data_IF_613678906610
#
_entry.id   IF_613678906610
#
_cell.length_a   1.000
_cell.length_b   1.000
_cell.length_c   1.000
_cell.angle_alpha   90.00
_cell.angle_beta   90.00
_cell.angle_gamma   90.00
#
_symmetry.space_group_name_H-M   'P 1'
#
loop_
_entity.id
_entity.type
_entity.pdbx_description
1 polymer ?
#
# COMPACT_ATOMS: atom_id res chain seq x y z
N UNK A 1 -11.06 -48.05 65.60
CA UNK A 1 -11.34 -48.12 64.28
C UNK A 1 -11.76 -46.60 64.18
N UNK A 2 -12.38 -45.59 64.98
CA UNK A 2 -12.97 -44.49 64.31
C UNK A 2 -11.34 -43.00 64.33
N UNK A 3 -10.06 -43.53 64.61
CA UNK A 3 -9.29 -42.86 63.81
C UNK A 3 -8.41 -43.00 63.12
N UNK A 4 -8.54 -44.12 62.55
CA UNK A 4 -8.36 -44.81 60.46
C UNK A 4 -9.13 -44.00 59.37
N UNK A 5 -10.49 -43.86 60.17
CA UNK A 5 -11.50 -43.66 59.18
C UNK A 5 -11.13 -41.80 58.93
N UNK A 6 -10.74 -41.05 60.05
CA UNK A 6 -10.44 -40.15 59.77
C UNK A 6 -8.76 -39.65 59.29
N UNK A 7 -8.14 -40.39 59.12
CA UNK A 7 -6.31 -40.00 58.63
C UNK A 7 -6.73 -40.53 57.04
N UNK A 8 -8.05 -41.34 56.56
CA UNK A 8 -8.09 -42.17 54.83
C UNK A 8 -8.92 -40.70 54.62
N UNK A 9 -10.19 -39.97 55.60
CA UNK A 9 -10.94 -38.49 54.88
C UNK A 9 -9.63 -37.76 54.42
N UNK A 10 -9.29 -37.59 55.48
CA UNK A 10 -7.79 -36.11 55.66
C UNK A 10 -7.03 -36.63 54.11
N UNK A 11 -6.66 -37.58 54.05
CA UNK A 11 -5.75 -38.13 52.86
C UNK A 11 -6.51 -38.12 51.55
N UNK A 12 -7.85 -38.46 51.64
CA UNK A 12 -8.61 -38.15 50.02
C UNK A 12 -9.25 -36.63 49.77
N UNK A 13 -9.20 -35.69 51.14
CA UNK A 13 -9.50 -34.29 50.07
C UNK A 13 -8.19 -33.83 50.40
N UNK A 14 -6.94 -34.19 50.78
CA UNK A 14 -5.70 -33.49 50.13
C UNK A 14 -5.56 -33.72 48.97
N UNK A 15 -5.90 -35.21 48.64
CA UNK A 15 -5.72 -35.76 46.63
C UNK A 15 -6.63 -35.13 45.81
N UNK A 16 -8.03 -34.53 46.78
CA UNK A 16 -8.83 -34.02 45.69
C UNK A 16 -8.47 -32.20 45.25
N UNK A 17 -7.77 -31.86 46.06
CA UNK A 17 -6.96 -30.45 45.94
C UNK A 17 -5.81 -30.07 45.24
N UNK A 18 -4.98 -30.99 44.77
CA UNK A 18 -4.12 -31.12 44.13
C UNK A 18 -4.64 -31.04 42.58
N UNK A 19 -5.41 -32.26 42.19
CA UNK A 19 -6.88 -32.09 40.97
C UNK A 19 -7.39 -30.86 40.30
N UNK A 20 -7.72 -29.87 41.30
CA UNK A 20 -8.31 -28.75 41.24
C UNK A 20 -7.29 -27.43 41.15
N UNK A 21 -5.95 -27.68 40.88
CA UNK A 21 -5.19 -27.06 40.53
C UNK A 21 -4.45 -27.01 38.79
N UNK A 22 -4.35 -28.06 38.15
CA UNK A 22 -4.40 -27.73 36.54
C UNK A 22 -5.94 -27.02 36.27
N UNK A 23 -5.95 -25.83 36.25
CA UNK A 23 -6.16 -24.55 35.47
C UNK A 23 -5.42 -25.09 34.05
N UNK A 24 -6.92 -25.52 33.57
CA UNK A 24 -6.13 -25.31 32.04
C UNK A 24 -5.67 -23.48 31.70
N UNK A 25 -4.29 -23.16 31.87
CA UNK A 25 -3.80 -22.51 30.46
C UNK A 25 -4.56 -21.91 29.45
N UNK A 26 -6.25 -21.95 29.20
CA UNK A 26 -7.08 -21.71 27.65
C UNK A 26 -5.80 -21.12 26.58
N UNK A 27 -5.28 -21.60 26.38
CA UNK A 27 -4.44 -21.30 24.93
C UNK A 27 -5.11 -20.28 24.63
N UNK A 28 -4.51 -18.70 25.13
CA UNK A 28 -5.09 -17.50 24.30
C UNK A 28 -4.68 -17.94 22.75
N UNK A 29 -6.24 -17.45 22.07
CA UNK A 29 -6.09 -17.66 20.36
C UNK A 29 -5.66 -16.43 20.00
N UNK A 30 -4.41 -17.45 19.59
CA UNK A 30 -3.29 -16.15 18.89
C UNK A 30 -4.69 -14.97 17.94
N UNK A 31 -4.04 -13.82 18.43
CA UNK A 31 -4.86 -12.70 17.15
C UNK A 31 -4.14 -13.19 15.62
N UNK A 32 -5.56 -12.70 15.30
CA UNK A 32 -5.64 -12.98 13.63
C UNK A 32 -4.98 -12.32 13.20
N UNK A 33 -4.26 -11.50 12.11
CA UNK A 33 -4.23 -10.35 11.40
C UNK A 33 -4.41 -11.45 9.47
N UNK A 34 -5.34 -10.48 9.13
CA UNK A 34 -5.73 -10.75 7.70
C UNK A 34 -5.19 -9.29 7.19
N UNK A 35 -3.98 -9.68 5.78
CA UNK A 35 -3.08 -8.87 4.73
C UNK A 35 -3.78 -8.98 3.35
N UNK A 36 -4.50 -8.05 3.09
CA UNK A 36 -5.06 -8.24 1.63
C UNK A 36 -4.15 -7.28 0.81
N UNK A 37 -3.42 -7.93 0.16
CA UNK A 37 -2.73 -7.02 -0.96
C UNK A 37 -3.57 -7.19 -2.29
N UNK A 38 -3.67 -5.70 -3.27
CA UNK A 38 -4.16 -5.46 -4.62
C UNK A 38 -3.49 -6.49 -5.17
N UNK A 39 -2.27 -6.02 -5.45
CA UNK A 39 -1.18 -6.65 -6.52
C UNK A 39 -0.14 -6.60 -6.03
N UNK A 40 0.71 -7.66 -6.58
CA UNK A 40 2.52 -7.50 -6.54
C UNK A 40 3.04 -7.07 -7.24
N UNK A 41 4.04 -5.67 -6.37
CA UNK A 41 4.90 -4.68 -7.40
C UNK A 41 5.97 -4.22 -6.13
N UNK A 42 7.02 -3.96 -6.01
CA UNK A 42 7.65 -3.51 -5.40
C UNK A 42 7.38 -2.51 -4.24
N UNK A 43 6.56 -1.08 -4.59
CA UNK A 43 5.96 -0.82 -3.18
C UNK A 43 5.44 -1.06 -2.46
N UNK A 44 4.17 -1.97 -3.10
CA UNK A 44 3.12 -2.46 -1.88
C UNK A 44 3.81 -3.70 -1.14
N UNK A 45 5.07 -4.79 -1.17
CA UNK A 45 5.73 -5.36 -1.20
C UNK A 45 6.53 -5.13 -0.20
N UNK A 46 7.21 -3.52 -0.54
CA UNK A 46 8.15 -2.95 0.50
C UNK A 46 6.59 -2.41 1.82
N UNK A 47 5.75 -1.77 1.36
CA UNK A 47 4.64 -1.27 2.52
C UNK A 47 4.30 -2.87 3.53
N UNK A 48 4.04 -4.24 2.54
CA UNK A 48 4.00 -5.14 3.68
C UNK A 48 5.01 -5.80 4.59
N UNK A 49 6.17 -5.77 3.95
CA UNK A 49 7.91 -6.03 4.97
C UNK A 49 7.84 -4.84 5.88
N UNK A 50 7.33 -3.66 5.36
CA UNK A 50 7.47 -3.08 6.70
C UNK A 50 6.73 -2.88 7.90
N UNK A 51 5.26 -3.43 7.59
CA UNK A 51 4.24 -3.50 8.44
C UNK A 51 4.43 -4.73 9.19
N UNK A 52 4.86 -5.81 8.49
CA UNK A 52 5.38 -6.71 9.28
C UNK A 52 6.61 -6.93 9.99
N UNK A 53 7.54 -6.26 9.94
CA UNK A 53 8.93 -5.89 10.81
C UNK A 53 8.21 -5.06 11.76
N UNK A 54 7.72 -3.88 11.72
CA UNK A 54 6.88 -2.92 12.96
C UNK A 54 6.32 -4.14 13.68
N UNK A 55 5.73 -4.91 13.08
CA UNK A 55 4.76 -5.96 14.81
C UNK A 55 5.92 -7.17 15.35
N UNK A 56 6.85 -7.49 14.26
CA UNK A 56 8.45 -8.10 14.72
C UNK A 56 8.71 -7.31 15.92
N UNK A 57 9.04 -5.96 15.58
CA UNK A 57 9.68 -5.27 16.55
C UNK A 57 9.04 -4.63 17.74
N UNK A 58 8.10 -5.01 17.74
CA UNK A 58 7.05 -4.53 18.88
C UNK A 58 6.98 -5.91 19.86
N UNK A 59 7.02 -7.14 19.09
CA UNK A 59 7.26 -8.52 20.11
C UNK A 59 5.83 -9.20 19.70
N UNK A 60 5.25 -8.68 18.19
CA UNK A 60 4.32 -9.59 17.83
C UNK A 60 4.25 -10.63 16.66
N UNK A 61 4.95 -11.67 16.73
CA UNK A 61 5.56 -12.83 15.59
C UNK A 61 4.90 -13.54 15.11
N UNK A 62 4.39 -13.89 13.66
CA UNK A 62 3.42 -14.89 13.64
C UNK A 62 4.34 -16.30 13.24
N UNK A 63 2.87 -17.05 13.71
CA UNK A 63 3.68 -18.14 14.24
C UNK A 63 3.41 -18.56 16.12
N UNK A 64 4.06 -17.91 16.31
CA UNK A 64 4.38 -17.53 18.21
C UNK A 64 3.01 -17.04 18.56
N UNK A 65 2.60 -15.48 18.43
CA UNK A 65 1.92 -15.12 19.39
C UNK A 65 0.52 -14.41 18.67
N UNK A 66 1.04 -14.36 17.23
CA UNK A 66 -0.19 -13.76 16.65
C UNK A 66 -0.07 -14.70 15.06
N UNK A 67 -1.08 -15.06 14.24
CA UNK A 67 -1.31 -15.62 13.10
C UNK A 67 -1.69 -14.48 11.90
N UNK A 68 -0.97 -14.17 11.04
CA UNK A 68 -0.39 -13.61 9.48
C UNK A 68 -1.46 -14.71 8.19
N UNK A 69 -2.73 -14.06 7.55
CA UNK A 69 -2.91 -14.65 6.55
C UNK A 69 -2.93 -13.58 5.40
N UNK A 70 -1.91 -13.63 4.66
CA UNK A 70 -1.56 -13.30 3.87
C UNK A 70 -1.94 -13.49 2.54
N UNK A 71 -3.02 -12.48 1.70
CA UNK A 71 -3.62 -13.11 0.65
C UNK A 71 -3.64 -11.82 -0.95
N UNK A 72 -3.04 -12.29 -1.78
CA UNK A 72 -2.94 -11.30 -2.91
C UNK A 72 -4.15 -11.39 -4.00
N UNK A 73 -4.75 -10.35 -4.50
CA UNK A 73 -5.89 -10.30 -5.12
C UNK A 73 -5.48 -10.36 -6.12
N UNK A 74 -4.31 -9.91 -6.71
CA UNK A 74 -4.18 -9.93 -8.41
C UNK A 74 -4.41 -9.00 -9.31
N UNK A 75 -4.88 -7.99 -9.02
CA UNK A 75 -5.63 -6.80 -9.12
C UNK A 75 -7.20 -7.33 -10.00
N UNK A 76 -7.64 -8.47 -9.54
CA UNK A 76 -9.02 -9.00 -9.61
C UNK A 76 -10.24 -8.69 -8.59
N UNK A 77 -11.00 -7.67 -9.01
CA UNK A 77 -12.11 -7.34 -7.96
C UNK A 77 -12.79 -8.78 -7.03
N UNK A 78 -13.31 -9.52 -8.58
CA UNK A 78 -13.62 -11.13 -7.77
C UNK A 78 -12.89 -11.50 -6.49
N UNK A 79 -11.48 -11.76 -7.01
CA UNK A 79 -10.54 -12.15 -6.09
C UNK A 79 -10.53 -11.46 -4.78
N UNK A 80 -10.64 -9.93 -5.08
CA UNK A 80 -10.73 -9.16 -3.21
C UNK A 80 -12.07 -8.99 -2.69
N UNK A 81 -12.96 -9.52 -3.19
CA UNK A 81 -14.26 -9.72 -3.03
C UNK A 81 -14.28 -10.89 -1.96
N UNK A 82 -14.10 -11.68 -2.14
CA UNK A 82 -13.39 -13.36 -1.64
C UNK A 82 -12.74 -13.93 -0.99
N UNK A 83 -11.76 -12.65 -1.14
CA UNK A 83 -10.26 -12.33 0.05
C UNK A 83 -11.54 -11.59 1.39
N UNK A 84 -11.95 -10.68 1.17
CA UNK A 84 -12.91 -9.98 1.62
C UNK A 84 -13.60 -11.07 2.99
N UNK A 85 -14.31 -11.05 1.92
CA UNK A 85 -15.45 -12.68 2.01
C UNK A 85 -15.22 -13.64 3.38
N UNK A 86 -13.89 -14.07 3.10
CA UNK A 86 -13.05 -15.26 3.60
C UNK A 86 -12.66 -14.47 5.15
N UNK A 87 -11.98 -13.39 5.32
CA UNK A 87 -11.33 -12.49 6.42
C UNK A 87 -13.08 -12.36 7.27
N UNK A 88 -14.03 -12.01 6.76
CA UNK A 88 -15.16 -11.53 7.71
C UNK A 88 -15.55 -12.99 7.99
N UNK A 89 -15.62 -13.71 7.40
CA UNK A 89 -16.18 -15.27 7.43
C UNK A 89 -15.20 -15.71 9.18
N UNK A 90 -14.02 -15.43 8.98
CA UNK A 90 -13.23 -16.30 9.89
C UNK A 90 -12.84 -15.17 10.83
N UNK A 91 -13.56 -14.44 10.88
CA UNK A 91 -13.51 -13.16 12.37
C UNK A 91 -12.39 -13.06 12.94
N UNK A 92 -11.28 -12.45 11.77
CA UNK A 92 -10.01 -11.77 11.83
C UNK A 92 -9.95 -10.56 12.59
N UNK A 93 -8.81 -10.40 13.94
CA UNK A 93 -9.26 -9.62 14.83
C UNK A 93 -8.77 -8.32 14.24
N UNK A 94 -7.96 -7.95 12.98
CA UNK A 94 -7.72 -6.92 12.73
C UNK A 94 -7.32 -7.23 10.90
N UNK A 95 -7.28 -6.70 9.64
CA UNK A 95 -7.04 -6.07 8.87
C UNK A 95 -6.17 -4.97 8.24
N UNK A 96 -4.75 -5.75 7.51
CA UNK A 96 -3.93 -4.77 6.96
C UNK A 96 -4.61 -4.87 5.33
N UNK A 97 -5.26 -3.43 5.01
CA UNK A 97 -5.91 -3.08 3.17
C UNK A 97 -4.37 -2.85 2.85
N UNK A 98 -3.68 -3.32 1.39
CA UNK A 98 -2.88 -2.49 1.17
C UNK A 98 -3.51 -2.39 -0.27
N UNK A 99 -3.57 -0.59 -0.76
CA UNK A 99 -3.60 0.15 -1.61
C UNK A 99 -5.26 -0.09 -1.50
N UNK A 100 -6.01 1.29 -1.99
CA UNK A 100 -7.06 1.90 -2.62
C UNK A 100 -8.43 0.87 -2.75
N UNK A 101 -8.29 -0.31 -3.88
CA UNK A 101 -9.27 -1.05 -4.14
C UNK A 101 -9.31 -2.21 -2.76
N UNK A 102 -7.73 -2.49 -2.28
CA UNK A 102 -8.19 -3.90 -1.37
C UNK A 102 -8.96 -3.36 -0.37
N UNK A 103 -8.80 -1.72 0.54
CA UNK A 103 -9.05 -0.84 1.45
C UNK A 103 -10.72 -0.83 1.14
N UNK A 104 -10.99 -0.31 0.26
CA UNK A 104 -12.81 -0.07 -0.21
C UNK A 104 -13.08 -1.70 -0.26
N UNK A 105 -12.50 -2.74 -0.65
CA UNK A 105 -13.15 -4.44 -0.44
C UNK A 105 -13.46 -4.79 0.49
N UNK A 106 -12.76 -4.13 1.34
CA UNK A 106 -13.01 -4.87 3.07
C UNK A 106 -13.93 -4.26 3.71
N UNK A 107 -13.32 -2.46 3.58
CA UNK A 107 -14.39 -2.13 4.13
C UNK A 107 -16.09 -2.21 3.70
N UNK A 108 -16.52 -2.17 2.74
CA UNK A 108 -17.40 -2.38 2.08
C UNK A 108 -18.10 -3.68 2.99
N UNK A 109 -17.21 -4.62 2.90
CA UNK A 109 -17.61 -6.17 3.90
C UNK A 109 -18.15 -6.39 5.43
N UNK A 110 -17.37 -4.98 6.24
CA UNK A 110 -17.48 -4.77 7.64
C UNK A 110 -17.05 -3.75 8.48
N UNK A 111 -18.08 -3.25 9.00
CA UNK A 111 -17.86 -2.20 9.68
C UNK A 111 -17.71 -2.47 11.32
N UNK A 112 -17.19 -3.20 11.41
CA UNK A 112 -16.60 -4.02 13.20
C UNK A 112 -15.31 -4.13 13.06
N UNK A 113 -14.26 -4.94 11.95
CA UNK A 113 -12.96 -5.40 12.24
C UNK A 113 -12.43 -3.98 12.06
N UNK A 114 -11.30 -4.20 12.79
CA UNK A 114 -10.57 -3.11 12.71
C UNK A 114 -9.88 -2.70 11.20
N UNK A 115 -10.00 -2.11 10.31
CA UNK A 115 -8.94 -2.00 9.19
C UNK A 115 -7.78 -0.59 9.26
N UNK A 116 -6.68 -1.26 8.94
CA UNK A 116 -5.70 -0.25 9.12
C UNK A 116 -4.75 -0.39 7.13
N UNK A 117 -4.89 0.96 6.60
CA UNK A 117 -4.85 1.01 5.21
C UNK A 117 -3.55 1.62 4.98
N UNK A 118 -2.55 0.75 3.90
CA UNK A 118 -1.27 1.98 3.79
C UNK A 118 -1.20 1.72 2.08
N UNK A 119 -0.20 2.25 1.68
CA UNK A 119 -0.84 2.78 0.45
C UNK A 119 -1.84 2.94 -0.38
N UNK A 120 -2.58 3.99 0.29
CA UNK A 120 -3.91 4.34 -0.02
C UNK A 120 -3.55 6.18 -0.93
N UNK A 121 -4.02 6.56 -1.28
CA UNK A 121 -3.85 8.09 -1.74
C UNK A 121 -4.43 8.98 -1.26
N UNK A 122 -5.71 8.70 -1.14
CA UNK A 122 -6.79 9.79 -0.37
C UNK A 122 -8.22 8.63 0.16
N UNK A 123 -8.24 9.05 1.63
CA UNK A 123 -9.17 8.13 2.14
C UNK A 123 -10.67 8.53 1.92
N UNK A 124 -10.50 10.28 1.75
CA UNK A 124 -11.95 11.06 1.89
C UNK A 124 -11.98 10.57 0.56
N UNK A 125 -11.72 10.47 -0.40
CA UNK A 125 -12.25 10.30 -2.16
C UNK A 125 -12.71 8.53 -1.76
N UNK A 126 -12.03 8.10 -1.60
CA UNK A 126 -11.87 6.62 -1.81
C UNK A 126 -13.14 6.19 -0.78
N UNK A 127 -13.81 7.27 0.41
CA UNK A 127 -15.36 7.08 1.09
C UNK A 127 -15.00 6.02 2.42
N UNK A 128 -13.51 6.00 2.39
CA UNK A 128 -13.13 4.76 3.77
C UNK A 128 -13.39 5.62 5.06
N UNK A 129 -13.35 6.81 4.97
CA UNK A 129 -13.56 7.62 5.77
C UNK A 129 -13.73 9.27 6.52
N UNK A 130 -14.88 9.88 7.00
CA UNK A 130 -15.28 10.79 6.61
C UNK A 130 -14.32 12.36 6.56
N UNK A 131 -13.39 11.92 7.49
CA UNK A 131 -12.05 13.17 7.46
C UNK A 131 -10.24 12.61 7.79
N UNK A 132 -9.59 13.06 7.15
CA UNK A 132 -8.43 12.56 7.72
C UNK A 132 -8.30 12.61 8.99
N UNK A 133 -8.48 13.58 9.97
CA UNK A 133 -8.25 13.79 11.15
C UNK A 133 -9.09 13.29 12.41
N UNK A 134 -10.16 12.85 11.61
CA UNK A 134 -11.08 11.70 12.55
C UNK A 134 -11.70 10.73 11.80
N UNK A 135 -11.48 9.51 11.19
CA UNK A 135 -12.05 8.79 10.74
C UNK A 135 -14.13 8.57 10.57
N UNK A 136 -13.81 8.43 12.48
CA UNK A 136 -15.48 8.06 12.20
C UNK A 136 -15.74 6.62 11.64
N UNK A 137 -14.93 5.86 11.33
CA UNK A 137 -15.32 4.65 10.49
C UNK A 137 -14.30 3.24 11.21
N UNK A 138 -14.33 2.38 11.25
CA UNK A 138 -13.32 1.35 11.10
C UNK A 138 -12.32 1.15 10.42
N UNK A 139 -11.86 2.12 9.79
CA UNK A 139 -10.53 2.56 9.16
C UNK A 139 -10.32 3.68 9.27
N UNK A 140 -8.45 3.24 9.56
CA UNK A 140 -7.53 4.40 9.25
C UNK A 140 -6.73 4.21 9.07
N UNK A 141 -5.16 4.63 9.27
CA UNK A 141 -4.06 4.15 8.66
C UNK A 141 -3.00 5.21 7.68
N UNK A 142 -2.28 5.11 6.95
CA UNK A 142 -1.80 5.94 6.32
C UNK A 142 -1.47 6.25 4.71
N UNK A 143 -1.27 7.10 4.41
CA UNK A 143 -1.92 8.01 2.95
C UNK A 143 -0.06 8.00 2.25
N UNK A 144 -0.38 7.74 1.23
CA UNK A 144 0.86 7.66 0.01
C UNK A 144 0.62 9.05 -1.31
N UNK A 145 0.19 9.60 -0.57
CA UNK A 145 -0.33 11.14 -1.36
C UNK A 145 1.32 11.68 -1.79
N UNK A 146 1.28 11.42 -2.99
CA UNK A 146 2.84 12.19 -3.20
C UNK A 146 2.87 13.00 -4.13
N UNK A 147 4.23 14.40 -3.76
CA UNK A 147 4.40 15.99 -4.05
C UNK A 147 3.70 15.72 -5.62
N UNK A 148 2.35 15.92 -6.26
CA UNK A 148 2.74 15.10 -7.76
C UNK A 148 2.85 16.63 -8.89
N UNK A 149 2.56 17.85 -7.86
CA UNK A 149 3.03 18.84 -8.79
C UNK A 149 4.58 19.05 -9.09
N UNK A 150 5.51 18.78 -7.63
CA UNK A 150 6.77 18.41 -7.95
C UNK A 150 7.37 17.32 -8.74
N UNK A 151 5.97 16.54 -8.85
CA UNK A 151 6.67 15.18 -9.92
C UNK A 151 6.91 16.02 -11.15
N UNK A 152 5.34 16.76 -11.78
CA UNK A 152 5.82 17.63 -12.87
C UNK A 152 6.49 18.51 -13.12
N UNK A 153 6.49 19.15 -11.80
CA UNK A 153 8.20 20.09 -12.34
C UNK A 153 9.31 19.32 -12.42
N UNK A 154 9.64 18.45 -11.60
CA UNK A 154 10.82 17.57 -12.06
C UNK A 154 11.08 17.21 -13.82
N UNK A 155 9.43 16.64 -14.03
CA UNK A 155 9.24 16.20 -15.35
C UNK A 155 9.65 17.39 -16.33
N UNK A 156 9.80 18.58 -15.97
CA UNK A 156 10.26 19.51 -17.01
C UNK A 156 11.09 20.11 -16.93
N UNK A 157 12.16 19.91 -15.78
CA UNK A 157 13.54 20.24 -15.40
C UNK A 157 14.20 18.99 -15.97
N UNK A 158 13.69 18.22 -15.99
CA UNK A 158 14.33 16.66 -16.98
C UNK A 158 13.48 17.07 -18.58
N UNK A 159 12.92 17.51 -18.83
CA UNK A 159 12.26 17.12 -20.53
C UNK A 159 12.43 18.58 -20.80
N UNK A 160 12.70 19.39 -20.99
CA UNK A 160 12.84 21.41 -20.65
C UNK A 160 12.10 21.20 -22.47
N UNK A 161 12.31 20.82 -22.88
CA UNK A 161 11.49 21.36 -24.53
C UNK A 161 10.18 20.64 -24.76
N UNK A 162 9.63 20.02 -23.43
CA UNK A 162 8.47 19.24 -24.16
C UNK A 162 7.44 20.15 -24.04
N UNK A 163 6.32 19.96 -24.74
CA UNK A 163 4.97 20.90 -25.50
C UNK A 163 3.83 20.36 -24.74
N UNK A 164 3.86 18.67 -24.69
CA UNK A 164 2.29 18.07 -24.63
C UNK A 164 3.26 16.74 -23.31
N UNK A 165 1.88 16.94 -22.14
CA UNK A 165 2.34 15.94 -21.09
C UNK A 165 1.45 14.79 -21.79
N UNK A 166 1.51 13.60 -21.71
CA UNK A 166 0.70 12.23 -21.15
C UNK A 166 0.42 12.16 -20.17
N UNK A 167 -0.60 11.14 -19.39
CA UNK A 167 -0.77 11.17 -18.31
C UNK A 167 -1.44 9.73 -18.87
N UNK A 168 -0.74 8.44 -18.29
CA UNK A 168 -1.09 6.94 -18.72
C UNK A 168 -1.84 6.52 -17.20
N UNK A 169 -3.01 6.15 -17.24
CA UNK A 169 -3.72 5.56 -15.75
C UNK A 169 -4.92 4.46 -15.79
N UNK A 170 -5.34 3.78 -14.51
CA UNK A 170 -5.79 3.06 -14.60
C UNK A 170 -7.40 4.16 -14.24
N UNK A 171 -8.22 3.48 -15.31
CA UNK A 171 -9.64 4.44 -14.74
C UNK A 171 -10.84 3.67 -13.94
N UNK A 172 -10.09 2.33 -13.62
CA UNK A 172 -10.73 1.74 -12.81
C UNK A 172 -10.69 1.79 -10.69
N UNK A 173 -9.20 2.93 -10.90
CA UNK A 173 -8.81 2.77 -9.82
C UNK A 173 -8.72 4.20 -9.28
N UNK A 174 -10.16 4.69 -8.17
CA UNK A 174 -9.87 5.68 -7.21
C UNK A 174 -8.62 6.90 -7.35
N UNK A 175 -7.34 6.47 -6.49
CA UNK A 175 -6.51 6.95 -6.13
C UNK A 175 -5.50 7.42 -7.68
N UNK A 176 -5.95 6.52 -8.58
CA UNK A 176 -5.40 7.23 -10.22
C UNK A 176 -5.97 8.07 -10.62
N UNK A 177 -7.62 8.41 -10.39
CA UNK A 177 -8.17 9.26 -11.32
C UNK A 177 -8.14 10.69 -9.91
N UNK A 178 -8.02 10.52 -8.96
CA UNK A 178 -7.03 11.60 -8.27
C UNK A 178 -6.49 12.17 -8.55
N UNK A 179 -5.00 11.47 -8.88
CA UNK A 179 -3.91 12.01 -9.37
C UNK A 179 -3.62 12.73 -10.48
N UNK A 180 -4.49 12.24 -11.74
CA UNK A 180 -4.61 12.31 -13.23
C UNK A 180 -5.23 13.81 -12.91
N UNK A 181 -6.24 13.85 -12.18
CA UNK A 181 -6.62 15.39 -12.28
C UNK A 181 -6.22 16.00 -11.61
N UNK A 182 -5.40 16.28 -10.45
CA UNK A 182 -4.09 17.24 -9.92
C UNK A 182 -3.19 16.85 -11.07
N UNK A 183 -2.60 16.13 -11.81
CA UNK A 183 -1.56 16.07 -12.69
C UNK A 183 -1.77 16.70 -13.77
N UNK A 184 -2.89 16.75 -14.54
CA UNK A 184 -3.65 17.82 -15.39
C UNK A 184 -3.53 19.26 -14.63
N UNK A 185 -4.17 19.81 -13.83
CA UNK A 185 -3.93 20.86 -13.25
C UNK A 185 -2.08 21.51 -12.97
N UNK A 186 -1.38 20.88 -12.64
CA UNK A 186 -0.07 20.82 -12.69
C UNK A 186 0.37 21.48 -13.87
N UNK A 187 0.29 20.21 -14.86
CA UNK A 187 0.25 20.65 -16.33
C UNK A 187 -0.16 21.85 -17.31
N UNK A 188 -1.18 21.93 -16.85
CA UNK A 188 -2.09 23.45 -17.83
C UNK A 188 -1.64 24.42 -17.33
N UNK A 189 -1.16 24.60 -15.94
CA UNK A 189 -0.89 25.37 -15.48
C UNK A 189 0.56 25.89 -15.42
N UNK A 190 1.57 25.09 -15.71
CA UNK A 190 2.74 25.31 -16.21
C UNK A 190 2.79 25.85 -17.82
N UNK A 191 1.71 26.06 -18.52
CA UNK A 191 1.44 25.99 -20.22
C UNK A 191 1.70 24.94 -20.78
N UNK A 192 1.40 23.99 -20.87
CA UNK A 192 1.68 22.37 -21.32
C UNK A 192 0.37 22.20 -21.86
N UNK A 193 0.34 20.90 -22.57
CA UNK A 193 -0.88 20.76 -23.70
C UNK A 193 -0.96 18.79 -22.62
N UNK A 194 -1.77 19.28 -22.06
CA UNK A 194 -2.09 17.90 -21.41
C UNK A 194 -3.20 17.03 -22.36
N UNK A 195 -2.77 15.58 -22.55
CA UNK A 195 -3.43 14.01 -23.45
C UNK A 195 -3.51 13.17 -21.86
N UNK A 196 -4.55 12.51 -22.06
CA UNK A 196 -4.58 10.86 -21.33
C UNK A 196 -5.05 10.04 -22.53
N UNK A 197 -4.58 8.78 -21.81
CA UNK A 197 -4.81 7.63 -22.32
C UNK A 197 -5.21 6.45 -20.89
N UNK A 198 -6.64 5.83 -20.65
CA UNK A 198 -6.37 4.98 -19.55
C UNK A 198 -6.95 3.52 -20.03
N UNK A 199 -6.26 2.55 -19.00
CA UNK A 199 -6.31 1.41 -19.14
C UNK A 199 -7.58 0.87 -18.03
N UNK A 200 -8.23 -0.27 -18.24
CA UNK A 200 -9.35 -0.71 -17.12
C UNK A 200 -8.42 -2.20 -16.24
N UNK A 201 -7.06 -2.55 -17.29
CA UNK A 201 -6.74 -4.14 -16.58
C UNK A 201 -4.55 -3.95 -17.40
N UNK A 202 -4.09 -5.02 -16.76
CA UNK A 202 -2.80 -5.00 -17.41
C UNK A 202 -2.87 -5.49 -19.06
N UNK A 203 -3.51 -5.98 -19.46
CA UNK A 203 -3.51 -6.57 -20.83
C UNK A 203 -4.09 -5.66 -21.73
N UNK A 204 -4.31 -3.90 -21.04
CA UNK A 204 -4.42 -2.91 -22.33
C UNK A 204 -3.26 -2.36 -22.08
N UNK A 205 -2.28 -2.68 -21.59
CA UNK A 205 -0.58 -1.22 -21.27
C UNK A 205 -0.61 -1.05 -22.21
N UNK A 206 0.07 -2.04 -22.84
CA UNK A 206 1.32 -2.06 -24.37
C UNK A 206 0.45 -0.58 -25.34
N UNK A 207 -1.10 -1.42 -25.39
CA UNK A 207 -1.91 -0.70 -26.93
C UNK A 207 -1.69 0.55 -25.98
N UNK A 208 -2.08 0.92 -24.63
CA UNK A 208 -2.61 2.35 -24.27
C UNK A 208 -0.69 3.00 -23.89
N UNK A 209 -0.15 2.31 -23.81
CA UNK A 209 1.62 3.07 -23.94
C UNK A 209 1.69 3.36 -25.60
N UNK A 210 1.26 2.74 -26.40
CA UNK A 210 1.84 3.15 -27.98
C UNK A 210 1.02 4.06 -28.37
N UNK A 211 -0.18 4.30 -28.00
CA UNK A 211 -1.31 5.20 -28.31
C UNK A 211 -1.02 6.78 -27.48
N UNK A 212 -0.06 6.63 -26.56
CA UNK A 212 -0.01 8.43 -25.93
C UNK A 212 1.29 8.56 -26.58
N UNK A 213 2.50 7.97 -26.89
CA UNK A 213 3.66 8.04 -26.89
C UNK A 213 3.76 8.73 -28.43
N UNK A 214 2.55 8.89 -29.21
CA UNK A 214 2.44 9.40 -30.64
C UNK A 214 1.61 10.42 -30.22
N UNK A 215 1.56 11.20 -29.37
CA UNK A 215 0.73 12.18 -28.29
C UNK A 215 1.53 13.17 -27.95
N UNK A 216 2.38 12.78 -26.93
CA UNK A 216 3.20 13.44 -25.97
C UNK A 216 4.52 13.48 -26.07
N UNK A 217 5.42 14.23 -25.28
CA UNK A 217 6.78 14.62 -25.47
C UNK A 217 7.04 13.76 -24.33
N UNK A 218 6.34 13.62 -23.22
CA UNK A 218 6.95 12.71 -22.36
C UNK A 218 5.32 12.30 -20.99
N UNK A 219 5.57 11.72 -20.33
CA UNK A 219 4.46 10.67 -20.09
C UNK A 219 4.84 10.85 -18.15
N UNK A 220 3.60 11.19 -17.96
CA UNK A 220 3.33 10.96 -16.42
C UNK A 220 2.26 9.63 -16.15
N UNK A 221 3.43 8.78 -14.99
CA UNK A 221 2.12 7.86 -14.47
C UNK A 221 2.24 8.64 -12.92
N UNK A 222 0.90 8.28 -12.65
CA UNK A 222 0.51 8.50 -11.18
C UNK A 222 0.95 6.90 -9.88
N UNK A 223 1.08 7.21 -9.07
CA UNK A 223 1.02 5.97 -8.32
C UNK A 223 -0.47 4.95 -8.37
N UNK A 224 -0.26 4.11 -9.34
CA UNK A 224 -1.19 3.18 -10.33
C UNK A 224 -0.89 2.02 -10.25
N UNK A 225 -1.75 1.13 -9.37
CA UNK A 225 -1.04 -0.37 -8.99
C UNK A 225 -1.14 -0.95 -10.35
N UNK A 226 -1.74 -1.22 -11.16
CA UNK A 226 -2.08 -1.84 -12.70
C UNK A 226 -0.90 -1.40 -13.19
N UNK A 227 -0.37 -0.16 -13.16
CA UNK A 227 0.51 0.22 -14.67
C UNK A 227 1.73 -0.38 -13.40
N UNK A 228 2.10 -0.38 -12.29
CA UNK A 228 3.29 -0.30 -11.63
C UNK A 228 3.63 -1.83 -11.52
N UNK A 229 2.19 -2.86 -11.68
CA UNK A 229 2.98 -3.73 -12.14
C UNK A 229 3.54 -4.39 -12.97
N UNK A 230 2.71 -3.43 -14.36
CA UNK A 230 2.82 -4.06 -15.56
C UNK A 230 4.06 -2.68 -16.34
N UNK A 231 5.11 -2.25 -15.71
CA UNK A 231 6.02 -1.27 -16.20
C UNK A 231 6.87 -1.68 -16.61
N UNK A 232 7.17 -3.14 -16.89
CA UNK A 232 8.40 -3.32 -17.55
C UNK A 232 7.78 -3.37 -19.43
N UNK A 233 6.43 -3.57 -19.67
CA UNK A 233 5.82 -3.59 -20.49
C UNK A 233 6.24 -2.07 -20.81
N UNK A 234 5.60 -1.05 -20.72
CA UNK A 234 5.79 0.42 -20.73
C UNK A 234 7.44 0.66 -21.18
N UNK A 235 8.31 0.45 -20.47
CA UNK A 235 9.62 0.07 -20.50
C UNK A 235 9.84 -0.10 -21.70
N UNK A 236 9.69 -1.37 -22.52
CA UNK A 236 9.97 -1.45 -24.00
C UNK A 236 9.23 -0.68 -24.93
N UNK A 237 7.93 -0.39 -24.64
CA UNK A 237 7.64 0.38 -25.79
C UNK A 237 8.07 1.84 -25.54
N UNK A 238 8.19 2.87 -24.60
CA UNK A 238 8.67 4.17 -24.26
C UNK A 238 10.71 4.06 -24.70
N UNK A 239 11.18 3.34 -24.21
CA UNK A 239 12.76 3.31 -24.49
C UNK A 239 12.89 3.08 -26.12
N UNK A 240 12.00 2.25 -26.71
CA UNK A 240 11.98 2.55 -28.39
C UNK A 240 11.87 4.04 -29.02
N UNK A 241 10.91 4.55 -28.42
CA UNK A 241 10.03 5.71 -29.07
C UNK A 241 11.46 6.89 -28.41
N UNK A 242 11.81 6.85 -27.53
CA UNK A 242 12.97 7.37 -26.71
C UNK A 242 11.85 8.51 -25.90
N UNK A 243 10.45 8.09 -25.40
CA UNK A 243 9.58 9.10 -24.66
C UNK A 243 10.31 8.61 -22.97
N UNK A 244 10.02 9.71 -22.07
CA UNK A 244 10.92 10.30 -21.09
C UNK A 244 8.94 9.67 -20.36
N UNK A 245 9.94 8.84 -19.16
CA UNK A 245 8.72 8.46 -18.38
C UNK A 245 8.95 9.15 -17.10
N UNK A 246 8.00 9.72 -16.25
CA UNK A 246 8.36 10.11 -14.70
C UNK A 246 7.26 9.51 -14.06
N UNK A 247 7.51 8.80 -13.05
CA UNK A 247 6.79 7.99 -12.20
C UNK A 247 6.08 8.52 -11.07
N UNK A 248 4.90 7.78 -10.29
CA UNK A 248 4.61 8.47 -8.91
C UNK A 248 5.00 7.82 -7.89
N UNK A 249 6.17 6.61 -8.16
CA UNK A 249 6.54 6.36 -7.16
C UNK A 249 8.47 5.46 -7.49
N UNK A 250 8.98 5.23 -6.35
CA UNK A 250 10.44 4.71 -6.92
C UNK A 250 10.88 2.78 -7.55
N UNK A 251 9.89 2.20 -6.99
CA UNK A 251 9.52 1.31 -7.74
C UNK A 251 9.71 0.91 -9.14
N UNK A 252 8.50 1.72 -9.80
CA UNK A 252 8.36 1.81 -11.20
C UNK A 252 9.54 2.58 -11.88
N UNK A 253 10.32 3.13 -11.09
CA UNK A 253 11.70 3.89 -11.49
C UNK A 253 12.73 2.89 -11.69
N UNK A 254 12.76 1.81 -10.65
CA UNK A 254 13.44 0.58 -10.58
C UNK A 254 13.16 -0.09 -11.75
N UNK A 255 12.40 0.08 -12.02
CA UNK A 255 11.57 -1.14 -13.18
C UNK A 255 11.41 -1.25 -14.56
N UNK A 256 12.37 0.52 -15.09
CA UNK A 256 12.07 0.71 -15.77
C UNK A 256 11.16 2.47 -16.62
N UNK A 257 10.73 3.13 -14.84
CA UNK A 257 10.75 4.49 -15.58
C UNK A 257 11.76 5.65 -15.61
N UNK A 258 11.54 6.54 -15.68
CA UNK A 258 13.19 7.53 -15.81
C UNK A 258 13.33 8.11 -14.42
N UNK A 259 12.30 8.66 -13.89
CA UNK A 259 12.21 9.62 -12.43
C UNK A 259 11.11 9.64 -11.71
N UNK A 260 11.47 10.10 -10.44
CA UNK A 260 10.20 10.52 -9.61
C UNK A 260 10.99 10.98 -8.43
N UNK A 261 9.83 11.81 -8.03
CA UNK A 261 10.27 12.39 -6.46
C UNK A 261 9.26 11.80 -5.64
N UNK A 262 9.50 10.89 -4.74
CA UNK A 262 8.36 9.77 -4.25
C UNK A 262 8.83 9.50 -2.75
N UNK A 263 7.52 8.69 -2.05
CA UNK A 263 7.73 8.51 -0.41
C UNK A 263 8.24 7.13 -0.23
N UNK A 264 9.01 6.69 0.62
CA UNK A 264 9.79 5.12 1.10
C UNK A 264 8.29 4.39 1.60
N UNK A 265 8.28 3.32 0.70
CA UNK A 265 6.80 2.56 1.14
C UNK A 265 7.19 1.47 2.02
N UNK A 266 8.44 1.13 2.71
CA UNK A 266 8.43 0.32 3.87
C UNK A 266 8.33 1.64 4.92
N UNK A 267 8.88 1.84 4.79
CA UNK A 267 8.81 3.44 5.99
C UNK A 267 7.20 3.40 6.21
N UNK A 268 6.53 3.35 5.37
CA UNK A 268 5.19 4.24 5.24
C UNK A 268 4.25 2.50 5.92
N UNK A 269 4.54 1.42 5.48
CA UNK A 269 4.42 0.22 5.82
C UNK A 269 4.95 -0.13 7.27
N UNK A 270 5.89 0.43 7.80
CA UNK A 270 6.13 0.54 8.99
C UNK A 270 5.22 1.54 9.97
N UNK A 271 5.23 2.98 9.39
CA UNK A 271 4.54 3.53 10.33
C UNK A 271 2.99 2.94 10.65
N UNK A 272 2.49 2.20 9.74
CA UNK A 272 0.82 1.66 9.55
C UNK A 272 1.28 0.09 10.80
N UNK A 273 2.44 -0.33 10.84
CA UNK A 273 2.47 -1.11 11.47
C UNK A 273 2.23 -0.93 13.26
N UNK A 274 2.99 0.15 13.19
CA UNK A 274 3.16 0.39 14.53
C UNK A 274 1.77 1.26 14.90
N UNK A 275 0.81 1.52 14.29
CA UNK A 275 -0.63 1.73 14.29
C UNK A 275 -1.32 0.88 14.55
N UNK A 276 -1.21 -0.36 14.12
CA UNK A 276 -1.67 -1.91 14.38
C UNK A 276 -1.18 -2.21 15.59
N UNK A 277 -0.03 -1.95 16.13
CA UNK A 277 0.57 -1.82 17.50
C UNK A 277 -0.66 -2.01 18.67
N UNK A 278 -0.89 -0.62 18.42
CA UNK A 278 -1.85 -0.13 19.10
C UNK A 278 -2.83 -0.36 19.10
N UNK A 279 -3.89 -0.88 18.12
CA UNK A 279 -4.80 -1.34 18.36
C UNK A 279 -4.65 -2.75 18.69
N UNK A 280 -3.79 -3.71 18.52
CA UNK A 280 -3.88 -4.60 19.41
C UNK A 280 -3.78 -4.66 20.98
N UNK A 281 -3.07 -3.72 21.27
CA UNK A 281 -3.33 -3.58 22.54
C UNK A 281 -4.30 -2.57 23.59
N UNK A 282 -5.03 -2.66 22.59
CA UNK A 282 -6.53 -1.66 22.77
C UNK A 282 -6.47 -0.55 23.42
N UNK A 283 -4.93 0.23 23.26
CA UNK A 283 -4.80 1.40 22.88
C UNK A 283 -5.57 2.65 22.25
N UNK A 284 -5.77 2.17 20.74
CA UNK A 284 -6.78 2.74 20.03
C UNK A 284 -7.45 2.37 19.24
N UNK A 285 -8.53 2.95 18.79
CA UNK A 285 -9.27 2.28 17.91
C UNK A 285 -9.56 3.33 16.20
N UNK A 286 -9.48 2.58 15.26
CA UNK A 286 -9.60 3.18 13.56
C UNK A 286 -10.28 4.56 13.57
N UNK A 287 -11.02 4.45 14.41
CA UNK A 287 -12.26 5.63 14.38
C UNK A 287 -11.77 6.82 14.73
N UNK A 288 -10.98 6.78 15.88
CA UNK A 288 -10.36 8.16 16.37
C UNK A 288 -8.87 8.41 15.98
N UNK A 289 -8.19 7.22 15.00
CA UNK A 289 -6.96 7.13 14.82
C UNK A 289 -6.57 7.64 13.55
N UNK A 290 -6.42 9.29 13.40
CA UNK A 290 -5.70 10.34 12.15
C UNK A 290 -5.06 9.84 10.83
N UNK A 291 -5.48 9.69 9.81
CA UNK A 291 -4.96 9.20 9.03
C UNK A 291 -2.92 9.99 9.08
N UNK A 292 -2.22 8.97 8.78
CA UNK A 292 -0.84 9.91 9.09
C UNK A 292 -0.05 9.50 7.55
N UNK A 293 1.02 10.84 7.18
CA UNK A 293 1.60 11.22 5.89
C UNK A 293 3.36 10.02 6.04
N UNK A 294 3.86 9.81 5.15
CA UNK A 294 4.77 9.84 5.14
C UNK A 294 5.55 11.00 5.48
N UNK A 295 7.13 10.96 6.14
CA UNK A 295 7.97 11.44 6.54
C UNK A 295 8.64 12.26 5.78
N UNK A 296 8.68 12.26 4.26
CA UNK A 296 9.53 13.43 3.50
C UNK A 296 9.11 12.65 1.96
N UNK A 297 9.99 13.16 0.97
CA UNK A 297 10.23 12.63 -0.83
C UNK A 297 11.55 12.56 -0.99
N UNK A 298 12.18 11.54 -1.48
CA UNK A 298 13.12 11.21 -2.23
C UNK A 298 13.37 11.18 -3.60
N UNK A 299 14.22 11.60 -4.62
CA UNK A 299 14.40 11.71 -6.02
C UNK A 299 14.92 10.07 -5.82
N UNK A 300 14.10 9.49 -7.12
CA UNK A 300 14.90 9.11 -7.49
C UNK A 300 15.23 8.57 -9.15
N UNK A 301 15.99 8.39 -9.83
CA UNK A 301 16.66 8.29 -11.13
C UNK A 301 17.18 7.41 -11.78
N UNK A 302 16.54 6.69 -12.62
CA UNK A 302 17.08 5.90 -13.45
C UNK A 302 18.05 6.24 -14.64
N UNK A 303 19.38 6.16 -14.16
CA UNK A 303 20.76 6.86 -15.33
C UNK A 303 20.61 5.49 -16.69
N UNK A 304 20.24 4.33 -16.24
CA UNK A 304 20.60 3.51 -17.68
C UNK A 304 19.39 3.70 -18.61
N UNK A 305 18.35 4.23 -17.99
CA UNK A 305 16.82 4.28 -18.70
C UNK A 305 17.24 5.40 -19.54
N UNK A 306 17.99 6.48 -18.15
CA UNK A 306 18.33 8.00 -19.19
C UNK A 306 18.96 7.96 -20.31
N UNK A 307 20.14 6.93 -20.24
CA UNK A 307 21.14 6.71 -21.49
C UNK A 307 20.45 6.21 -22.83
N UNK A 308 19.62 5.06 -22.49
CA UNK A 308 19.13 4.44 -23.39
C UNK A 308 18.09 4.84 -24.12
N UNK A 309 16.93 6.13 -23.42
CA UNK A 309 16.80 7.61 -24.47
C UNK A 309 17.16 8.32 -24.97
N UNK A 310 18.69 8.25 -24.51
CA UNK A 310 19.42 9.79 -24.97
C UNK A 310 19.65 10.65 -24.14
N UNK A 311 18.78 11.01 -22.69
CA UNK A 311 18.88 11.95 -22.17
C UNK A 311 19.68 11.83 -21.03
N UNK A 312 20.13 13.46 -21.18
CA UNK A 312 21.13 13.61 -20.03
C UNK A 312 21.01 14.53 -19.11
N UNK A 313 21.58 13.43 -18.32
CA UNK A 313 20.75 14.46 -16.50
C UNK A 313 21.11 15.46 -16.03
N UNK A 314 20.58 16.35 -15.45
CA UNK A 314 21.44 17.60 -15.26
C UNK A 314 22.02 17.96 -14.33
N UNK A 315 23.06 17.83 -13.53
CA UNK A 315 23.82 17.90 -12.86
C UNK A 315 23.59 18.22 -11.57
N UNK A 316 22.48 19.04 -11.25
CA UNK A 316 21.57 18.98 -9.97
C UNK A 316 21.04 18.17 -9.07
N UNK A 317 20.67 16.71 -10.72
CA UNK A 317 19.89 15.36 -9.96
C UNK A 317 21.13 14.12 -10.32
N UNK A 318 22.52 14.53 -10.65
CA UNK A 318 23.36 13.29 -10.38
C UNK A 318 23.61 12.04 -9.30
N UNK A 319 23.07 13.26 -7.69
CA UNK A 319 23.36 12.22 -7.08
C UNK A 319 21.77 11.70 -6.50
N UNK A 320 21.21 11.94 -7.03
CA UNK A 320 19.64 10.68 -7.46
C UNK A 320 19.62 9.94 -8.21
N UNK A 321 20.56 9.26 -8.61
CA UNK A 321 21.18 8.11 -9.88
C UNK A 321 20.98 6.66 -9.00
N UNK A 322 19.69 6.20 -9.18
CA UNK A 322 19.74 4.80 -8.76
C UNK A 322 20.28 3.45 -9.11
N UNK A 323 20.41 4.03 -10.50
CA UNK A 323 21.09 2.64 -11.51
C UNK A 323 21.80 2.96 -12.48
#
# INVERSE_FOLDING_TARGET
MKKAAIFVIMLTAVLVLVIAGCSSQGAESKQTIGIIQYVEHNALDAAREGFIQALSDNGYNDGENISIDTQNAQADQSNLSTISDRFVSNNVDMVLAIATPAAQSIAGKTEEIPILGTAITDYVAAKLVESNEVPKTNVSGTTDMNPIKEQIDLLVKLVPDAQTVGVLYTSSEDNSIVQAAIAKEAIEALGLTYTEVTVTNSNEVQQATQSIIERADAIYLPTDNVLASAIPVIHGVTVQSKTPVICGEAGMVENGGLATLGINYYDLGYKTGLMAVEVLEGKAEPASMPIQSASGFDFAINGEVASEIGLIIPSDFTDYIIK
#
